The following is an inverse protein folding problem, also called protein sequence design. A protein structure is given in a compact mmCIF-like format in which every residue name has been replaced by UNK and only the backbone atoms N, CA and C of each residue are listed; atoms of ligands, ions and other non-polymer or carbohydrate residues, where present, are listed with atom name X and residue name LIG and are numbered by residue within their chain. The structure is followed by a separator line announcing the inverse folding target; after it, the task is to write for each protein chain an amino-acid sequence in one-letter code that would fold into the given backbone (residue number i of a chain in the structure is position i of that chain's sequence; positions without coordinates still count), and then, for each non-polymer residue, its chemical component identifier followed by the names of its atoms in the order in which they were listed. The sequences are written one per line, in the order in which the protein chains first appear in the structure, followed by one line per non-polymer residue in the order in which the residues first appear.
data_IF_611725994673
#
_entry.id   IF_611725994673
#
_cell.length_a   1.000
_cell.length_b   1.000
_cell.length_c   1.000
_cell.angle_alpha   90.00
_cell.angle_beta   90.00
_cell.angle_gamma   90.00
#
_symmetry.space_group_name_H-M   'P 1'
#
loop_
_entity.id
_entity.type
_entity.pdbx_description
1 polymer ?
#
# COMPACT_ATOMS: atom_id res chain seq x y z
N UNK A 1 -1.25 7.17 -3.28
CA UNK A 1 -2.40 7.63 -4.28
C UNK A 1 -3.13 6.90 -3.98
N UNK A 2 -4.85 7.11 -4.46
CA UNK A 2 -5.82 6.43 -4.45
C UNK A 2 -6.50 7.12 -5.66
N UNK A 3 -7.24 5.73 -6.02
CA UNK A 3 -7.42 5.76 -7.79
C UNK A 3 -9.22 5.24 -7.21
N UNK A 4 -10.03 5.70 -8.23
CA UNK A 4 -10.81 4.72 -8.65
C UNK A 4 -10.88 3.46 -8.94
N UNK A 5 -11.59 2.23 -8.56
CA UNK A 5 -11.52 0.71 -9.02
C UNK A 5 -11.33 0.49 -10.48
N UNK A 6 -10.10 0.18 -10.85
CA UNK A 6 -9.62 -0.04 -12.14
C UNK A 6 -9.29 0.88 -12.81
N UNK A 7 -9.11 2.18 -11.88
CA UNK A 7 -8.00 3.19 -13.12
C UNK A 7 -6.93 3.32 -12.67
N UNK A 8 -6.18 2.40 -11.84
CA UNK A 8 -5.08 2.20 -11.43
C UNK A 8 -4.47 0.68 -12.16
N UNK A 9 -3.75 1.20 -13.29
CA UNK A 9 -3.09 0.18 -14.33
C UNK A 9 -2.20 -1.02 -13.19
N UNK A 10 -2.44 -1.79 -12.70
CA UNK A 10 -1.49 -2.70 -12.10
C UNK A 10 -0.64 -3.75 -12.92
N UNK A 11 0.81 -3.64 -12.94
CA UNK A 11 1.76 -4.35 -13.76
C UNK A 11 2.08 -5.23 -13.08
N UNK A 12 3.36 -6.64 -13.84
CA UNK A 12 3.53 -7.40 -13.26
C UNK A 12 4.32 -6.87 -11.77
N UNK A 13 5.03 -6.07 -11.84
CA UNK A 13 5.98 -5.83 -10.72
C UNK A 13 5.49 -5.10 -9.63
N UNK A 14 4.27 -4.67 -9.66
CA UNK A 14 3.44 -3.97 -8.59
C UNK A 14 2.96 -5.56 -7.58
N UNK A 15 3.39 -5.21 -6.15
CA UNK A 15 3.39 -6.24 -4.92
C UNK A 15 2.35 -5.41 -4.49
N UNK A 16 1.28 -6.52 -4.06
CA UNK A 16 0.08 -6.42 -3.26
C UNK A 16 0.18 -6.40 -1.44
N UNK A 17 0.34 -5.07 -1.10
CA UNK A 17 0.66 -5.68 0.19
C UNK A 17 -0.22 -6.04 1.40
N UNK A 18 -1.57 -5.74 0.62
CA UNK A 18 -2.81 -6.50 1.33
C UNK A 18 -3.98 -5.40 0.83
N UNK A 19 -5.07 -5.21 1.67
CA UNK A 19 -6.20 -4.57 1.31
C UNK A 19 -6.50 -3.68 2.56
N UNK A 20 -6.58 -2.33 2.25
CA UNK A 20 -7.23 -1.42 3.35
C UNK A 20 -8.86 -1.54 3.45
N UNK A 21 -9.26 -0.69 4.08
CA UNK A 21 -10.71 -0.39 4.50
C UNK A 21 -12.03 -0.65 2.98
N UNK A 22 -12.57 -1.54 3.42
CA UNK A 22 -13.67 -1.97 2.01
C UNK A 22 -13.40 -2.94 1.10
N UNK A 23 -12.21 -3.51 1.28
CA UNK A 23 -11.59 -4.37 0.24
C UNK A 23 -10.12 -3.73 -0.90
N UNK A 24 -10.12 -2.62 -0.63
CA UNK A 24 -9.66 -1.84 -1.47
C UNK A 24 -7.80 -2.33 -1.95
N UNK A 25 -7.67 -2.54 -2.93
CA UNK A 25 -6.23 -3.35 -2.90
C UNK A 25 -4.88 -2.14 -2.30
N UNK A 26 -3.83 -2.66 -1.51
CA UNK A 26 -3.01 -1.41 -2.19
C UNK A 26 -1.44 -1.78 -2.24
N UNK A 27 -1.35 -1.44 -3.70
CA UNK A 27 -0.36 -2.05 -4.26
C UNK A 27 1.43 -1.01 -3.87
N UNK A 28 2.48 -1.67 -3.95
CA UNK A 28 4.07 -1.25 -3.96
C UNK A 28 4.30 -1.10 -5.28
N UNK A 29 5.37 -0.65 -5.84
CA UNK A 29 6.45 -0.98 -7.00
C UNK A 29 7.04 -1.90 -6.30
N UNK A 30 7.75 -2.76 -7.07
CA UNK A 30 8.67 -4.29 -6.65
C UNK A 30 10.25 -3.14 -5.82
N UNK A 31 10.85 -2.46 -6.53
CA UNK A 31 12.19 -1.43 -5.61
C UNK A 31 11.39 -0.91 -4.48
N UNK A 32 10.29 -0.27 -4.55
CA UNK A 32 9.98 0.38 -3.11
C UNK A 32 9.70 -1.41 -2.35
N UNK A 33 9.63 -2.13 -2.50
CA UNK A 33 8.82 -3.03 -1.66
C UNK A 33 10.21 -3.94 -0.92
N UNK A 34 10.95 -4.05 -1.93
CA UNK A 34 12.38 -4.51 -1.59
C UNK A 34 13.18 -3.64 -0.19
N UNK A 35 12.89 -2.55 -0.51
CA UNK A 35 13.33 -1.57 0.66
C UNK A 35 12.29 -1.41 1.81
N UNK A 36 11.23 -1.50 1.62
CA UNK A 36 9.96 -1.01 2.69
C UNK A 36 9.58 -2.24 3.22
N UNK A 37 9.79 -3.66 2.50
CA UNK A 37 9.88 -5.01 2.84
C UNK A 37 9.57 -5.34 4.74
N UNK A 38 10.54 -5.13 5.24
CA UNK A 38 10.57 -5.47 6.98
C UNK A 38 9.97 -4.39 7.41
N UNK A 39 8.87 -3.77 7.01
CA UNK A 39 7.82 -2.62 7.66
C UNK A 39 6.54 -2.78 7.55
N UNK A 40 6.09 -2.68 9.10
CA UNK A 40 4.17 -2.42 9.21
C UNK A 40 4.34 -1.21 8.55
N UNK A 41 3.10 -1.08 7.68
CA UNK A 41 2.69 -0.03 7.50
C UNK A 41 1.08 0.79 7.53
N UNK A 42 0.77 2.19 8.15
CA UNK A 42 -0.24 2.00 8.45
C UNK A 42 -0.66 3.08 7.45
N UNK A 43 -1.88 3.35 6.70
CA UNK A 43 -2.12 3.92 5.89
C UNK A 43 -3.21 5.13 7.13
N UNK A 44 -2.95 6.05 7.48
CA UNK A 44 -3.62 7.52 8.10
C UNK A 44 -4.51 8.39 6.67
N UNK A 45 -5.83 8.29 7.27
CA UNK A 45 -6.09 10.09 6.27
C UNK A 45 -6.05 11.12 7.49
N UNK A 46 -5.57 12.37 7.45
CA UNK A 46 -5.20 13.52 7.94
C UNK A 46 -5.85 14.39 7.31
N UNK A 47 -5.98 15.71 7.91
CA UNK A 47 -6.25 17.23 7.73
C UNK A 47 -5.22 17.39 6.56
N UNK A 48 -5.25 17.79 5.27
CA UNK A 48 -4.45 18.57 4.70
C UNK A 48 -4.68 18.62 3.15
N UNK A 49 -3.63 19.23 2.30
CA UNK A 49 -3.88 19.00 0.90
C UNK A 49 -3.23 17.32 0.52
N UNK A 50 -4.07 17.04 0.03
CA UNK A 50 -4.11 15.80 -0.80
C UNK A 50 -2.96 15.59 -2.42
N UNK A 51 -2.37 14.85 -2.71
CA UNK A 51 -1.90 14.74 -3.64
C UNK A 51 -2.88 14.88 -4.95
N UNK A 52 -2.42 15.65 -5.74
CA UNK A 52 -2.84 16.68 -7.16
C UNK A 52 -4.08 15.52 -8.00
N UNK A 53 -2.99 14.39 -8.05
CA UNK A 53 -4.07 12.70 -8.78
C UNK A 53 -4.77 11.81 -7.93
N UNK A 54 -4.65 12.01 -6.46
CA UNK A 54 -5.50 11.09 -5.59
C UNK A 54 -6.83 11.48 -5.25
N UNK A 55 -8.24 10.22 -4.71
CA UNK A 55 -9.04 10.36 -4.99
C UNK A 55 -9.83 11.60 -3.63
N UNK A 56 -8.74 11.54 -2.87
CA UNK A 56 -9.30 12.43 -1.43
C UNK A 56 -8.51 13.79 -1.40
N UNK A 57 -7.65 14.16 -2.70
CA UNK A 57 -7.38 15.32 -3.16
C UNK A 57 -8.54 16.83 -2.80
N UNK A 58 -10.15 16.44 -3.40
CA UNK A 58 -10.78 17.78 -3.07
C UNK A 58 -11.29 17.57 -1.67
N UNK A 59 -11.24 16.35 -0.62
CA UNK A 59 -11.53 16.51 0.47
C UNK A 59 -11.35 17.01 1.60
N UNK A 60 -10.15 17.81 1.03
CA UNK A 60 -9.58 18.61 2.58
C UNK A 60 -9.33 17.63 3.21
N UNK A 61 -8.36 16.10 2.43
CA UNK A 61 -7.68 15.61 3.70
C UNK A 61 -6.72 15.00 2.28
N UNK A 62 -5.78 14.25 3.19
CA UNK A 62 -4.40 13.60 2.50
C UNK A 62 -3.78 12.28 3.18
N UNK A 63 -3.26 10.86 2.38
CA UNK A 63 -3.48 10.06 2.74
C UNK A 63 -1.81 10.39 3.52
N UNK A 64 -1.72 9.70 4.54
CA UNK A 64 -0.32 9.59 5.64
C UNK A 64 0.25 8.66 6.02
N UNK A 65 1.45 7.83 5.30
CA UNK A 65 2.17 6.69 4.99
C UNK A 65 2.79 6.71 6.55
N UNK A 66 2.76 5.79 7.42
CA UNK A 66 3.51 5.56 9.13
C UNK A 66 3.80 4.44 9.17
N UNK A 67 5.35 4.23 9.11
CA UNK A 67 6.09 3.13 9.25
C UNK A 67 6.90 2.75 10.58
N UNK A 68 6.70 1.39 10.93
CA UNK A 68 8.02 0.48 11.92
C UNK A 68 8.44 0.20 11.44
N UNK A 69 9.07 -1.13 11.98
CA UNK A 69 10.06 -1.89 11.63
C UNK A 69 8.94 -2.96 11.77
N UNK A 70 8.36 -4.18 11.53
CA UNK A 70 8.24 -5.87 12.05
C UNK A 70 8.81 -5.71 13.34
N UNK A 71 8.11 -6.61 14.10
CA UNK A 71 8.38 -6.63 15.39
C UNK A 71 8.86 -8.62 14.85
N UNK A 72 9.82 -9.35 15.47
CA UNK A 72 10.30 -10.86 15.30
C UNK A 72 9.18 -11.28 15.11
N UNK A 73 7.84 -11.74 15.72
CA UNK A 73 6.90 -12.83 15.50
C UNK A 73 6.28 -12.15 14.08
N UNK A 74 5.90 -11.25 13.93
CA UNK A 74 5.52 -10.71 12.95
C UNK A 74 6.50 -11.23 11.74
N UNK A 75 7.70 -10.66 11.45
CA UNK A 75 8.55 -11.20 10.53
C UNK A 75 8.72 -12.61 10.31
N UNK A 76 8.46 -13.98 11.64
CA UNK A 76 8.10 -15.61 11.30
C UNK A 76 6.92 -15.74 11.42
N UNK A 77 5.58 -14.75 11.51
CA UNK A 77 4.41 -15.08 10.85
C UNK A 77 4.22 -14.74 9.17
N UNK A 78 5.25 -13.82 8.94
CA UNK A 78 5.33 -13.57 7.34
C UNK A 78 6.02 -14.04 6.40
N UNK A 79 7.49 -14.93 7.04
CA UNK A 79 8.29 -15.84 6.44
C UNK A 79 7.86 -16.79 5.27
N UNK A 80 6.60 -17.76 5.73
CA UNK A 80 6.17 -18.39 4.70
C UNK A 80 4.93 -17.57 3.72
N UNK A 81 4.61 -16.33 3.81
CA UNK A 81 3.51 -15.76 3.05
C UNK A 81 3.88 -15.82 1.74
N UNK A 82 3.37 -16.29 0.49
CA UNK A 82 3.75 -16.07 -0.69
C UNK A 82 3.70 -14.17 -1.39
N UNK A 83 5.08 -13.83 -1.18
CA UNK A 83 4.35 -12.23 -1.95
C UNK A 83 3.51 -12.49 -3.59
N UNK A 84 2.44 -11.55 -3.13
CA UNK A 84 1.73 -11.61 -4.12
C UNK A 84 2.28 -10.24 -5.49
N UNK A 85 1.88 -10.49 -6.65
CA UNK A 85 2.43 -9.36 -7.83
C UNK A 85 1.02 -9.40 -8.88
N UNK A 86 0.58 -8.16 -9.34
CA UNK A 86 -0.16 -8.04 -10.45
C UNK A 86 0.39 -8.91 -11.65
N UNK A 87 1.26 -9.77 -11.45
CA UNK A 87 1.80 -10.90 -12.42
C UNK A 87 0.95 -12.14 -12.15
N UNK A 88 -0.26 -11.95 -11.13
CA UNK A 88 -0.94 -13.49 -10.45
C UNK A 88 -2.60 -13.25 -10.95
N UNK A 89 -2.87 -11.92 -11.60
CA UNK A 89 -4.08 -11.25 -11.87
C UNK A 89 -4.48 -11.22 -13.45
#
# INVERSE_FOLDING_TARGET
MCYLRGEFRVGASDVLLGEVSGGTPFWMSADQFEYWSHTHLTVDVVPGRGSGFSLEAPEGVRFLIRSRLFTDGEVLALANQPVRTGADG
#
